data_IF_143072655827
#
_entry.id   IF_143072655827
#
_cell.length_a   1.000
_cell.length_b   1.000
_cell.length_c   1.000
_cell.angle_alpha   90.00
_cell.angle_beta   90.00
_cell.angle_gamma   90.00
#
_symmetry.space_group_name_H-M   'P 1'
#
loop_
_entity.id
_entity.type
_entity.pdbx_description
1 polymer ?
#
# COMPACT_ATOMS: atom_id res chain seq x y z
N UNK A 1 -7.64 5.94 10.82
CA UNK A 1 -9.10 6.76 10.78
C UNK A 1 -9.76 6.41 12.05
N UNK A 2 -10.58 5.76 12.45
CA UNK A 2 -11.14 5.43 13.42
C UNK A 2 -10.69 5.10 14.71
N UNK A 3 -9.41 4.65 15.26
CA UNK A 3 -8.79 4.44 16.42
C UNK A 3 -8.96 5.64 16.94
N UNK A 4 -8.63 6.84 15.61
CA UNK A 4 -7.89 7.86 15.96
C UNK A 4 -9.09 9.20 16.02
N UNK A 5 -10.19 8.25 15.98
CA UNK A 5 -11.24 9.33 16.52
C UNK A 5 -11.84 10.27 15.26
N UNK A 6 -10.96 10.40 14.24
CA UNK A 6 -11.55 10.81 12.93
C UNK A 6 -12.31 10.60 12.32
N UNK A 7 -13.31 9.04 12.28
CA UNK A 7 -14.12 8.89 11.31
C UNK A 7 -14.95 8.06 11.85
N UNK A 8 -16.46 7.51 12.35
CA UNK A 8 -17.62 7.07 12.88
C UNK A 8 -17.24 5.79 12.15
N UNK A 9 -17.36 4.35 12.94
CA UNK A 9 -17.19 2.90 12.30
C UNK A 9 -17.65 2.67 11.75
N UNK A 10 -19.26 3.05 11.47
CA UNK A 10 -20.14 2.73 10.73
C UNK A 10 -20.08 2.82 9.39
N UNK A 11 -19.49 4.26 9.25
CA UNK A 11 -19.34 4.91 7.97
C UNK A 11 -17.79 4.64 7.79
N UNK A 12 -16.53 4.36 8.52
CA UNK A 12 -15.52 3.81 8.06
C UNK A 12 -15.75 2.16 7.37
N UNK A 13 -16.77 1.49 7.95
CA UNK A 13 -17.38 -0.09 7.34
C UNK A 13 -17.68 -0.19 5.96
N UNK A 14 -19.07 0.81 6.19
CA UNK A 14 -19.45 1.22 4.97
C UNK A 14 -18.46 1.58 3.54
N UNK A 15 -17.28 2.47 4.00
CA UNK A 15 -16.60 2.65 2.65
C UNK A 15 -15.61 1.67 2.49
N UNK A 16 -15.20 1.22 3.25
CA UNK A 16 -14.44 -0.13 3.16
C UNK A 16 -14.85 -1.10 2.05
N UNK A 17 -16.17 -1.45 2.57
CA UNK A 17 -16.91 -2.31 1.83
C UNK A 17 -17.40 -1.75 0.47
N UNK A 18 -17.10 -0.49 0.25
CA UNK A 18 -17.43 0.24 -0.95
C UNK A 18 -16.18 0.21 -1.72
N UNK A 19 -15.23 0.31 -0.78
CA UNK A 19 -13.81 0.40 -1.58
C UNK A 19 -13.15 -1.15 -2.41
N UNK A 20 -13.62 -1.95 -1.27
CA UNK A 20 -13.30 -3.64 -1.36
C UNK A 20 -14.31 -4.08 -3.13
N UNK A 21 -15.53 -3.69 -3.47
CA UNK A 21 -16.01 -4.10 -4.21
C UNK A 21 -15.53 -3.00 -5.36
N UNK A 22 -15.51 -1.65 -5.59
CA UNK A 22 -14.98 -0.39 -6.52
C UNK A 22 -13.49 -1.52 -7.05
N UNK A 23 -12.67 -1.86 -6.29
CA UNK A 23 -11.48 -2.17 -6.66
C UNK A 23 -11.45 -3.89 -7.28
N UNK A 24 -12.58 -4.71 -6.56
CA UNK A 24 -12.78 -5.94 -7.69
C UNK A 24 -13.12 -5.41 -8.74
N UNK A 25 -14.34 -4.34 -8.79
CA UNK A 25 -14.85 -4.12 -10.65
C UNK A 25 -14.06 -3.66 -11.36
N UNK A 26 -12.96 -2.98 -10.75
CA UNK A 26 -11.63 -2.51 -11.64
C UNK A 26 -10.62 -3.44 -11.58
N UNK A 27 -10.82 -4.36 -11.21
CA UNK A 27 -9.83 -5.81 -11.00
C UNK A 27 -9.95 -6.62 -12.56
N UNK A 28 -11.69 -6.52 -12.69
CA UNK A 28 -12.19 -7.69 -13.45
C UNK A 28 -12.23 -7.42 -14.78
N UNK A 29 -11.84 -5.77 -14.68
CA UNK A 29 -12.30 -4.58 -16.34
C UNK A 29 -10.62 -4.99 -16.96
N UNK A 30 -9.27 -5.15 -15.82
CA UNK A 30 -8.41 -4.96 -16.37
C UNK A 30 -7.62 -6.40 -16.21
N UNK A 31 -6.63 -6.61 -17.15
CA UNK A 31 -5.87 -7.64 -16.89
C UNK A 31 -4.76 -7.42 -16.14
N UNK A 32 -4.48 -7.29 -14.82
CA UNK A 32 -3.56 -6.86 -14.00
C UNK A 32 -2.87 -7.65 -13.21
N UNK A 33 -1.92 -7.45 -12.49
CA UNK A 33 -1.48 -7.80 -10.98
C UNK A 33 -0.17 -7.66 -10.44
N UNK A 34 0.19 -8.22 -9.96
CA UNK A 34 0.95 -7.75 -8.88
C UNK A 34 2.60 -8.86 -8.80
N UNK A 35 3.83 -8.40 -8.32
CA UNK A 35 4.88 -9.32 -7.75
C UNK A 35 5.40 -8.59 -6.64
N UNK A 36 6.22 -8.93 -5.68
CA UNK A 36 7.32 -8.99 -4.78
C UNK A 36 8.49 -8.65 -5.24
N UNK A 37 9.53 -7.86 -5.06
CA UNK A 37 10.72 -7.89 -5.13
C UNK A 37 11.13 -7.84 -4.40
N UNK A 38 12.22 -8.63 -4.21
CA UNK A 38 12.78 -8.91 -2.64
C UNK A 38 14.67 -8.62 -2.99
N UNK A 39 14.92 -8.02 -1.97
CA UNK A 39 16.40 -8.24 -2.61
C UNK A 39 17.04 -6.55 -3.38
N UNK A 40 15.97 -5.64 -3.57
CA UNK A 40 16.37 -4.90 -4.43
C UNK A 40 15.68 -3.56 -3.76
N UNK A 41 16.88 -2.33 -3.78
CA UNK A 41 16.12 -0.90 -3.60
C UNK A 41 15.73 -0.33 -4.33
N UNK A 42 15.07 1.04 -4.09
CA UNK A 42 13.93 1.47 -5.15
C UNK A 42 14.90 1.67 -6.58
N UNK A 43 15.91 2.41 -6.29
CA UNK A 43 16.64 2.23 -8.00
C UNK A 43 17.07 1.10 -8.77
N UNK A 44 16.91 0.10 -8.14
CA UNK A 44 16.73 -1.34 -9.18
C UNK A 44 15.20 -1.54 -9.30
N UNK A 45 15.04 -0.95 -8.63
CA UNK A 45 13.57 -2.22 -8.67
C UNK A 45 12.43 -0.65 -9.91
N UNK A 46 13.19 0.82 -10.10
CA UNK A 46 12.95 1.53 -10.94
C UNK A 46 13.21 0.90 -12.03
N UNK A 47 14.55 0.32 -12.35
CA UNK A 47 15.06 -0.41 -13.60
C UNK A 47 14.29 -1.20 -13.86
N UNK A 48 13.97 -2.27 -12.97
CA UNK A 48 13.36 -3.59 -13.37
C UNK A 48 11.75 -2.87 -14.08
N UNK A 49 11.17 -1.92 -13.00
CA UNK A 49 10.03 -1.45 -13.82
C UNK A 49 9.79 -0.99 -15.62
N UNK A 50 11.13 -0.14 -15.49
CA UNK A 50 11.54 0.35 -16.77
C UNK A 50 11.76 -0.48 -18.24
N UNK A 51 12.37 -1.48 -17.56
CA UNK A 51 12.30 -2.94 -18.14
C UNK A 51 11.34 -3.65 -18.71
N UNK A 52 10.30 -3.55 -17.59
CA UNK A 52 9.04 -4.60 -18.01
C UNK A 52 8.52 -4.07 -18.79
N UNK A 53 8.35 -2.70 -18.72
CA UNK A 53 7.38 -1.30 -19.47
C UNK A 53 7.62 -1.54 -21.01
N UNK A 54 9.52 -1.67 -21.16
CA UNK A 54 9.61 -1.89 -22.77
C UNK A 54 9.71 -3.07 -23.29
N UNK A 55 10.08 -3.93 -22.52
CA UNK A 55 9.46 -5.45 -23.45
C UNK A 55 8.06 -5.34 -23.22
N UNK A 56 7.51 -5.25 -22.33
CA UNK A 56 5.79 -5.45 -22.98
C UNK A 56 4.98 -4.32 -24.22
N UNK A 57 5.77 -2.82 -24.48
CA UNK A 57 4.76 -2.13 -25.10
C UNK A 57 5.67 -2.71 -26.39
N UNK A 58 6.62 -3.31 -26.74
CA UNK A 58 7.82 -4.05 -27.97
C UNK A 58 6.59 -5.22 -28.45
N UNK A 59 6.16 -6.25 -27.15
CA UNK A 59 5.51 -7.42 -27.58
C UNK A 59 3.87 -6.92 -27.74
N UNK A 60 3.47 -6.18 -27.40
CA UNK A 60 1.60 -5.86 -27.10
C UNK A 60 1.19 -4.50 -27.70
N UNK A 61 1.92 -3.91 -29.05
CA UNK A 61 1.76 -2.73 -29.37
C UNK A 61 0.54 -2.18 -29.50
N UNK A 62 -0.98 -3.35 -29.35
CA UNK A 62 -2.26 -2.52 -29.76
C UNK A 62 -2.64 -2.07 -27.72
N UNK A 63 -1.80 -2.62 -27.33
CA UNK A 63 -2.34 -2.11 -25.51
C UNK A 63 -1.30 -1.10 -25.20
N UNK A 64 -2.44 -0.12 -24.12
CA UNK A 64 -1.30 0.48 -23.43
C UNK A 64 -1.03 -0.24 -22.23
N UNK A 65 0.09 0.10 -22.04
CA UNK A 65 0.95 -0.92 -20.46
C UNK A 65 1.32 -0.09 -19.26
N UNK A 66 0.88 -0.66 -18.30
CA UNK A 66 1.19 0.19 -16.87
C UNK A 66 1.75 -0.64 -15.99
N UNK A 67 3.01 -0.11 -15.52
CA UNK A 67 3.58 -1.00 -14.20
C UNK A 67 4.55 0.31 -13.40
N UNK A 68 4.01 0.20 -12.02
CA UNK A 68 4.61 0.86 -11.14
C UNK A 68 5.18 0.02 -9.67
N UNK A 69 6.09 0.75 -9.14
CA UNK A 69 6.36 0.34 -7.53
C UNK A 69 5.14 0.35 -6.65
N UNK A 70 4.52 -0.38 -6.12
CA UNK A 70 2.89 -0.67 -5.72
C UNK A 70 3.35 -0.37 -4.01
N UNK A 71 4.08 -0.35 -3.40
CA UNK A 71 4.81 -0.80 -2.18
C UNK A 71 5.82 -0.87 -1.81
N UNK A 72 6.34 0.15 -0.81
CA UNK A 72 7.36 0.50 -0.40
C UNK A 72 7.69 -0.18 1.00
N UNK A 73 7.38 -1.85 1.06
CA UNK A 73 7.38 -1.95 2.67
C UNK A 73 8.53 -2.23 3.46
N UNK A 74 9.30 -2.65 3.38
CA UNK A 74 10.83 -2.51 4.34
C UNK A 74 12.02 -2.47 2.82
N UNK A 75 13.35 -2.31 4.10
CA UNK A 75 14.65 -2.51 2.84
C UNK A 75 14.48 -3.85 1.88
N UNK A 76 15.02 -3.62 0.93
CA UNK A 76 15.03 -5.19 -0.16
C UNK A 76 13.70 -5.67 -0.13
N UNK A 77 12.38 -4.87 0.07
CA UNK A 77 10.95 -5.67 -0.23
C UNK A 77 9.95 -4.61 -1.13
N UNK A 78 10.03 -4.52 -2.27
CA UNK A 78 9.19 -3.68 -2.72
C UNK A 78 7.83 -4.43 -3.61
N UNK A 79 7.34 -4.07 -3.78
CA UNK A 79 5.51 -4.70 -4.80
C UNK A 79 5.84 -4.04 -6.32
N UNK A 80 5.93 -4.19 -6.95
CA UNK A 80 5.45 -3.73 -8.55
C UNK A 80 4.29 -4.45 -8.59
N UNK A 81 3.12 -3.40 -9.31
CA UNK A 81 2.08 -3.76 -9.80
C UNK A 81 1.32 -2.71 -11.04
N UNK A 82 0.92 -3.58 -11.83
CA UNK A 82 0.25 -3.04 -13.28
C UNK A 82 -0.33 -4.29 -14.18
N UNK A 83 -0.20 -3.95 -15.56
CA UNK A 83 -0.40 -4.88 -16.57
C UNK A 83 0.27 -5.81 -16.53
N UNK A 84 -0.67 -7.25 -16.43
CA UNK A 84 -0.31 -8.73 -15.98
C UNK A 84 1.11 -9.14 -16.90
N UNK A 85 1.21 -8.39 -18.05
CA UNK A 85 2.36 -8.94 -19.04
C UNK A 85 3.29 -7.72 -18.65
N UNK A 86 3.25 -6.96 -18.58
CA UNK A 86 4.40 -5.95 -18.12
C UNK A 86 4.97 -6.34 -16.47
N UNK A 87 3.88 -7.09 -15.51
CA UNK A 87 4.44 -7.58 -13.96
C UNK A 87 5.70 -8.88 -14.51
N UNK A 88 5.11 -9.56 -15.47
CA UNK A 88 5.66 -10.67 -16.00
C UNK A 88 7.38 -10.57 -16.39
N UNK A 89 7.51 -9.43 -17.37
CA UNK A 89 8.24 -9.30 -17.78
C UNK A 89 9.17 -8.64 -16.91
N UNK A 90 8.85 -7.63 -16.38
CA UNK A 90 9.50 -7.10 -15.07
C UNK A 90 10.05 -8.23 -14.14
N UNK A 91 9.44 -9.46 -13.67
CA UNK A 91 9.51 -10.42 -12.73
C UNK A 91 10.79 -11.03 -13.58
N UNK A 92 10.58 -11.55 -14.73
CA UNK A 92 11.65 -12.12 -15.40
C UNK A 92 12.73 -11.74 -15.27
N UNK A 93 12.73 -10.43 -15.87
CA UNK A 93 14.05 -9.56 -15.76
C UNK A 93 14.99 -9.21 -14.00
N UNK A 94 14.18 -9.22 -13.56
CA UNK A 94 14.30 -9.55 -12.07
C UNK A 94 15.19 -10.57 -11.66
N UNK A 95 14.76 -11.62 -12.22
CA UNK A 95 15.20 -12.91 -11.80
C UNK A 95 16.63 -13.41 -12.55
N UNK A 96 16.31 -13.39 -13.78
CA UNK A 96 17.46 -13.53 -15.30
C UNK A 96 18.67 -12.86 -14.95
N UNK A 97 18.53 -11.62 -14.78
CA UNK A 97 19.32 -10.35 -15.09
C UNK A 97 19.83 -9.86 -13.80
N UNK A 98 18.95 -9.51 -12.64
CA UNK A 98 19.15 -8.80 -11.68
C UNK A 98 19.62 -10.44 -10.18
N UNK A 99 19.63 -11.32 -10.65
CA UNK A 99 19.56 -12.22 -9.66
C UNK A 99 18.61 -12.48 -8.66
N UNK A 100 17.45 -11.77 -8.81
CA UNK A 100 16.63 -11.13 -7.19
C UNK A 100 15.67 -11.85 -7.69
N UNK A 101 14.84 -12.25 -6.28
CA UNK A 101 13.62 -12.68 -6.41
C UNK A 101 12.50 -12.21 -6.54
N UNK A 102 11.79 -12.79 -7.39
CA UNK A 102 9.88 -11.74 -8.03
C UNK A 102 8.98 -13.18 -7.42
N UNK A 103 8.29 -12.85 -7.00
CA UNK A 103 7.01 -13.79 -6.60
C UNK A 103 5.71 -12.72 -6.72
N UNK A 104 5.36 -13.17 -7.91
CA UNK A 104 3.46 -13.29 -8.16
C UNK A 104 3.10 -13.33 -6.96
N UNK A 105 2.26 -12.61 -6.87
CA UNK A 105 0.89 -12.13 -5.41
C UNK A 105 -0.26 -12.92 -5.89
N UNK A 106 -0.76 -14.03 -5.34
CA UNK A 106 -2.14 -14.23 -5.59
C UNK A 106 -3.28 -13.15 -4.95
N UNK A 107 -3.38 -11.73 -5.97
CA UNK A 107 -4.27 -11.13 -5.72
C UNK A 107 -5.25 -11.11 -7.06
N UNK A 108 -6.57 -10.27 -6.90
CA UNK A 108 -7.54 -10.39 -7.92
C UNK A 108 -6.94 -9.45 -9.38
N UNK A 109 -5.75 -8.25 -8.46
CA UNK A 109 -5.75 -6.80 -9.52
C UNK A 109 -4.24 -6.10 -9.01
N UNK A 110 -4.23 -5.08 -10.05
CA UNK A 110 -3.35 -4.17 -9.88
C UNK A 110 -3.38 -3.17 -8.86
N UNK A 111 -3.84 -3.31 -8.02
CA UNK A 111 -3.75 -2.12 -6.46
C UNK A 111 -2.70 -1.07 -6.56
N UNK A 112 -2.87 -0.05 -6.18
CA UNK A 112 -1.80 1.07 -5.93
C UNK A 112 -1.38 1.24 -7.46
N UNK A 113 -2.26 0.95 -8.57
CA UNK A 113 -1.30 1.15 -9.70
C UNK A 113 -2.86 2.32 -10.53
N UNK A 114 -2.23 3.10 -11.55
CA UNK A 114 -3.43 3.52 -12.66
C UNK A 114 -4.19 3.26 -12.83
N UNK A 115 -4.04 1.32 -13.13
CA UNK A 115 -5.75 0.73 -12.89
C UNK A 115 -6.32 0.57 -12.69
N UNK A 116 -6.19 1.29 -10.88
CA UNK A 116 -7.73 1.46 -9.97
C UNK A 116 -8.67 2.55 -10.23
N UNK A 117 -7.93 3.62 -10.99
CA UNK A 117 -8.68 4.87 -11.58
C UNK A 117 -10.03 4.67 -11.01
N UNK A 118 -11.14 3.87 -11.94
CA UNK A 118 -12.30 3.82 -11.81
C UNK A 118 -12.84 3.24 -10.19
N UNK A 119 -11.94 3.08 -9.27
CA UNK A 119 -12.54 3.08 -7.89
C UNK A 119 -12.38 3.95 -7.03
N UNK A 120 -11.39 4.93 -7.44
CA UNK A 120 -10.74 6.16 -6.76
C UNK A 120 -11.70 6.97 -7.17
N UNK A 121 -12.12 7.32 -8.21
CA UNK A 121 -13.78 8.02 -8.94
C UNK A 121 -14.75 7.51 -7.67
N UNK A 122 -15.14 6.07 -7.74
CA UNK A 122 -16.05 5.40 -6.89
C UNK A 122 -15.90 6.25 -5.23
N UNK A 123 -14.33 5.96 -4.82
CA UNK A 123 -14.62 6.14 -3.62
C UNK A 123 -14.60 7.84 -3.19
N UNK A 124 -14.06 8.39 -3.85
CA UNK A 124 -14.12 9.74 -4.03
C UNK A 124 -15.82 10.35 -3.87
N UNK A 125 -16.35 9.73 -4.53
CA UNK A 125 -17.98 10.09 -4.77
C UNK A 125 -18.57 9.75 -3.31
N UNK A 126 -18.22 8.96 -2.55
CA UNK A 126 -18.74 8.33 -1.86
C UNK A 126 -18.04 8.85 -0.29
N UNK A 127 -16.82 9.10 -0.46
CA UNK A 127 -15.99 10.35 0.30
C UNK A 127 -16.70 11.80 0.45
N UNK A 128 -17.52 12.32 -0.47
CA UNK A 128 -17.91 13.46 -0.44
C UNK A 128 -18.93 13.95 0.93
N UNK A 129 -19.41 12.63 1.30
CA UNK A 129 -20.92 12.17 2.75
C UNK A 129 -20.48 12.30 3.82
N UNK A 130 -18.92 12.10 3.66
CA UNK A 130 -18.39 11.60 4.80
C UNK A 130 -17.67 12.42 5.62
N UNK A 131 -17.97 12.56 7.13
CA UNK A 131 -17.28 13.28 7.76
C UNK A 131 -15.65 12.69 8.45
N UNK A 132 -14.96 13.58 8.41
CA UNK A 132 -13.70 13.47 8.81
C UNK A 132 -13.36 14.65 9.45
N UNK A 133 -13.20 14.27 10.90
CA UNK A 133 -13.08 15.08 12.23
C UNK A 133 -11.68 15.48 12.78
N UNK A 134 -11.45 16.29 13.14
CA UNK A 134 -10.20 16.68 14.09
C UNK A 134 -9.56 15.84 15.09
N UNK A 135 -8.52 15.77 15.36
CA UNK A 135 -8.36 14.91 16.33
C UNK A 135 -6.58 15.00 16.82
N UNK A 136 -5.88 15.38 18.02
CA UNK A 136 -4.45 14.95 18.19
C UNK A 136 -4.20 13.82 17.62
N UNK A 137 -4.52 12.58 17.77
CA UNK A 137 -4.11 11.59 17.47
C UNK A 137 -3.82 11.10 15.76
N UNK A 138 -2.52 11.66 16.13
CA UNK A 138 -1.85 11.59 14.14
C UNK A 138 -2.01 10.60 13.81
N UNK A 139 -2.00 10.75 12.57
CA UNK A 139 -2.29 9.39 11.68
C UNK A 139 -1.64 9.65 10.18
N UNK A 140 -0.93 8.66 10.20
CA UNK A 140 0.18 8.32 8.55
C UNK A 140 -0.62 8.31 7.46
N UNK A 141 -0.08 8.81 6.57
CA UNK A 141 -0.75 9.05 5.23
C UNK A 141 0.04 7.44 4.22
N UNK A 142 -0.23 6.83 3.66
CA UNK A 142 0.75 5.67 2.81
C UNK A 142 1.33 6.33 1.28
N UNK A 143 0.38 7.64 1.33
CA UNK A 143 0.78 8.24 -0.45
C UNK A 143 1.40 9.27 -0.11
N UNK A 144 2.15 9.96 1.20
CA UNK A 144 3.38 10.75 1.41
C UNK A 144 4.23 10.12 2.49
N UNK A 145 4.29 8.95 3.32
CA UNK A 145 5.16 8.87 4.17
C UNK A 145 4.82 9.52 5.40
N UNK A 146 3.90 10.83 5.46
CA UNK A 146 3.75 11.68 6.81
C UNK A 146 2.76 11.60 7.36
N UNK A 147 2.97 12.89 8.58
CA UNK A 147 1.61 12.41 9.03
C UNK A 147 0.45 13.53 8.36
N UNK A 148 -0.80 12.73 8.64
CA UNK A 148 -2.35 13.86 7.98
C UNK A 148 -2.14 15.12 8.59
N UNK A 149 -2.34 16.15 8.17
CA UNK A 149 -2.80 17.38 8.83
C UNK A 149 -3.85 17.06 10.00
N UNK A 150 -3.58 17.66 11.51
CA UNK A 150 -4.53 17.29 11.78
C UNK A 150 -6.53 17.42 12.26
N UNK A 151 -6.42 18.70 10.97
CA UNK A 151 -7.26 19.90 11.03
C UNK A 151 -7.96 19.91 9.75
N UNK A 152 -7.29 19.02 9.00
CA UNK A 152 -7.24 19.36 7.46
C UNK A 152 -8.25 17.87 7.04
N UNK A 153 -9.79 17.91 7.36
CA UNK A 153 -10.22 16.29 6.90
C UNK A 153 -10.39 16.09 5.57
N UNK A 154 -10.03 17.83 4.34
CA UNK A 154 -10.61 17.59 2.77
C UNK A 154 -9.64 16.86 2.43
N UNK A 155 -8.14 17.43 2.49
CA UNK A 155 -6.43 16.62 2.57
C UNK A 155 -6.59 14.95 2.82
N UNK A 156 -7.48 14.68 4.14
CA UNK A 156 -7.41 13.62 4.25
C UNK A 156 -8.63 12.60 3.41
N UNK A 157 -9.27 13.08 2.85
CA UNK A 157 -10.21 12.29 1.51
C UNK A 157 -9.36 12.38 0.86
N UNK A 158 -8.65 12.87 0.39
CA UNK A 158 -7.98 13.54 -1.15
C UNK A 158 -6.89 12.48 -1.22
N UNK A 159 -6.76 11.98 0.08
CA UNK A 159 -5.09 11.10 0.29
C UNK A 159 -5.91 9.79 0.15
N UNK A 160 -6.67 9.69 0.76
CA UNK A 160 -7.52 8.06 0.92
C UNK A 160 -8.09 7.85 -0.95
N UNK A 161 -8.38 8.48 -1.38
CA UNK A 161 -8.61 8.44 -2.92
C UNK A 161 -7.52 8.69 -4.09
N UNK A 162 -6.38 9.20 -3.31
CA UNK A 162 -5.14 9.31 -4.11
C UNK A 162 -4.34 7.57 -3.78
N UNK A 163 -4.87 7.17 -2.74
CA UNK A 163 -3.88 5.39 -2.10
C UNK A 163 -4.59 4.33 -3.04
N UNK A 164 -5.47 4.25 -3.71
CA UNK A 164 -5.64 3.35 -4.53
C UNK A 164 -5.14 2.99 -6.10
N UNK A 165 -4.65 4.93 -6.25
CA UNK A 165 -3.81 4.58 -7.65
C UNK A 165 -2.48 4.76 -7.35
N UNK A 166 -1.61 5.95 -6.02
CA UNK A 166 -0.44 5.93 -5.75
C UNK A 166 0.15 4.83 -4.71
N UNK A 167 1.59 5.06 -4.80
CA UNK A 167 1.94 3.96 -3.89
C UNK A 167 1.77 3.92 -2.24
N UNK A 168 1.96 2.76 -1.95
CA UNK A 168 2.22 2.34 -0.46
C UNK A 168 3.65 2.84 0.21
N UNK A 169 3.57 3.92 0.82
CA UNK A 169 5.33 4.60 1.66
C UNK A 169 5.29 3.45 2.91
N UNK A 170 5.15 3.16 2.97
CA UNK A 170 4.73 1.72 4.32
C UNK A 170 6.18 2.50 5.06
N UNK A 171 7.63 1.71 4.70
CA UNK A 171 8.75 2.12 5.07
C UNK A 171 8.76 3.63 5.46
N UNK A 172 8.49 4.27 4.58
CA UNK A 172 8.62 5.93 5.21
C UNK A 172 8.08 5.96 6.10
N UNK A 173 6.03 5.55 6.29
CA UNK A 173 5.76 5.47 7.26
C UNK A 173 5.66 5.26 8.92
N UNK A 174 6.64 3.92 9.11
CA UNK A 174 7.20 3.86 9.94
C UNK A 174 8.68 4.34 10.77
N UNK A 175 9.31 4.99 9.76
CA UNK A 175 10.68 5.38 10.00
C UNK A 175 10.08 7.11 10.30
N UNK A 176 9.38 7.66 9.29
CA UNK A 176 8.85 8.68 9.95
C UNK A 176 8.58 9.15 11.53
N UNK A 177 6.97 7.62 11.86
CA UNK A 177 6.78 7.79 12.90
C UNK A 177 7.79 7.42 14.15
N UNK A 178 8.69 6.41 13.72
CA UNK A 178 9.59 6.12 14.57
C UNK A 178 10.13 7.83 15.03
N UNK A 179 11.13 8.31 14.36
CA UNK A 179 11.54 9.42 14.67
C UNK A 179 10.55 10.52 15.40
N UNK A 180 9.17 10.84 15.34
CA UNK A 180 8.34 11.71 15.95
C UNK A 180 8.10 10.74 17.58
N UNK A 181 7.99 9.65 17.60
CA UNK A 181 7.96 9.08 18.99
C UNK A 181 9.02 8.98 19.60
N UNK A 182 8.42 9.20 21.10
CA UNK A 182 9.58 9.15 22.69
C UNK A 182 10.33 7.63 22.25
N UNK A 183 11.73 7.45 22.96
CA UNK A 183 12.44 6.70 22.84
C UNK A 183 11.63 5.47 23.75
N UNK A 184 11.66 4.58 23.89
CA UNK A 184 10.94 3.45 24.51
C UNK A 184 9.22 3.57 24.61
N UNK A 185 8.97 4.28 23.92
CA UNK A 185 6.92 4.07 23.35
C UNK A 185 6.77 2.70 22.94
N UNK A 186 5.48 2.50 23.31
CA UNK A 186 5.03 0.81 22.87
C UNK A 186 4.87 0.80 21.46
N UNK A 187 5.02 0.00 20.79
CA UNK A 187 4.50 -0.68 19.25
C UNK A 187 3.10 -1.31 19.27
N UNK A 188 1.78 -1.43 19.05
CA UNK A 188 1.20 -2.29 18.99
C UNK A 188 1.05 -2.46 17.52
N UNK A 189 1.10 -4.03 16.83
CA UNK A 189 -0.10 -4.37 15.63
C UNK A 189 -1.18 -4.96 16.05
N UNK A 190 -2.10 -4.22 15.36
CA UNK A 190 -3.45 -4.52 15.52
C UNK A 190 -4.30 -4.96 14.70
N UNK A 191 -3.73 -6.34 14.15
CA UNK A 191 -4.34 -6.88 13.21
C UNK A 191 -3.53 -8.39 12.87
N UNK A 192 -4.61 -9.16 12.04
CA UNK A 192 -4.66 -10.48 12.49
C UNK A 192 -3.45 -11.15 11.58
N UNK A 193 -2.30 -12.07 12.37
CA UNK A 193 -1.08 -12.25 11.60
C UNK A 193 -0.02 -11.35 12.52
N UNK A 194 1.05 -11.49 11.86
CA UNK A 194 2.43 -10.62 12.07
C UNK A 194 3.62 -10.15 10.80
N UNK A 195 2.54 -9.70 9.73
CA UNK A 195 3.44 -9.45 8.57
C UNK A 195 3.77 -7.74 8.55
N UNK A 196 2.67 -7.38 9.54
CA UNK A 196 3.62 -5.48 9.73
C UNK A 196 4.40 -5.54 10.94
N UNK A 197 4.47 -6.49 11.98
CA UNK A 197 5.86 -6.97 12.90
C UNK A 197 6.62 -7.24 12.33
N UNK A 198 6.77 -7.96 11.25
CA UNK A 198 8.17 -8.57 10.38
C UNK A 198 8.92 -7.42 9.78
N UNK A 199 7.88 -6.31 8.94
CA UNK A 199 8.34 -5.59 8.47
C UNK A 199 8.95 -4.27 9.47
N UNK A 200 8.21 -3.90 10.61
CA UNK A 200 8.48 -2.64 11.23
C UNK A 200 10.06 -3.39 11.28
N UNK A 201 10.22 -4.94 12.13
CA UNK A 201 11.85 -5.06 12.53
C UNK A 201 12.74 -4.91 11.72
N UNK A 202 12.30 -5.41 10.33
CA UNK A 202 13.04 -5.07 8.87
C UNK A 202 13.68 -3.27 9.05
N UNK A 203 12.76 -2.50 9.38
CA UNK A 203 12.70 -1.56 9.22
C UNK A 203 13.58 -0.52 10.21
N UNK A 204 13.24 -1.44 11.42
CA UNK A 204 13.92 -0.16 12.80
C UNK A 204 14.20 -1.66 13.67
N UNK A 205 15.52 -2.21 14.03
CA UNK A 205 15.52 -2.99 14.87
C UNK A 205 15.36 -2.58 16.37
N UNK A 206 15.33 -1.46 16.54
CA UNK A 206 14.84 -0.91 18.07
C UNK A 206 13.76 -0.63 17.86
N UNK A 207 12.60 -0.54 16.93
CA UNK A 207 11.04 -1.05 17.67
C UNK A 207 10.47 -2.29 18.07
N UNK A 208 10.14 -2.20 19.37
CA UNK A 208 9.58 -3.32 19.93
C UNK A 208 8.11 -3.20 20.26
N UNK A 209 8.03 -4.12 18.93
CA UNK A 209 6.43 -4.28 18.82
C UNK A 209 5.59 -5.59 19.46
N UNK A 210 4.68 -5.46 19.89
CA UNK A 210 3.40 -6.19 20.37
C UNK A 210 2.46 -6.25 19.40
N UNK A 211 2.41 -7.33 19.19
CA UNK A 211 1.13 -7.98 18.00
C UNK A 211 -0.42 -8.53 18.96
N UNK A 212 -1.48 -7.65 18.80
CA UNK A 212 -2.71 -8.47 19.18
C UNK A 212 -3.49 -9.02 18.31
N UNK A 213 -2.94 -10.32 17.51
CA UNK A 213 -3.25 -11.32 16.16
C UNK A 213 -4.05 -12.07 17.44
N UNK A 214 -4.49 -12.15 18.13
CA UNK A 214 -5.27 -13.09 19.48
C UNK A 214 -6.41 -12.42 20.39
N UNK A 215 -7.31 -12.89 20.59
CA UNK A 215 -7.83 -12.24 21.66
C UNK A 215 -6.43 -12.36 23.42
N UNK A 216 -7.30 -11.61 24.26
CA UNK A 216 -6.42 -11.79 25.50
C UNK A 216 -6.29 -13.06 26.00
N UNK A 217 -5.64 -13.94 26.53
CA UNK A 217 -5.74 -14.92 27.12
C UNK A 217 -6.53 -14.45 28.28
N UNK A 218 -8.15 -14.63 29.11
CA UNK A 218 -8.30 -14.30 30.57
C UNK A 218 -7.40 -14.57 31.57
N UNK A 219 -6.85 -13.71 31.95
CA UNK A 219 -6.12 -14.71 33.20
C UNK A 219 -6.71 -15.06 33.98
N UNK A 220 -6.80 -16.31 34.72
CA UNK A 220 -7.23 -16.98 36.08
C UNK A 220 -7.68 -16.65 36.91
#
# INVERSE_FOLDING_TARGET
LVVAGRMKFEDALRLVALRGRAMQDAADESDGGMAAILGADEEVVNEIVAEGLRVSKETHKDKEMVLVAANFNAPGQIVISGSKEAVAAASEFASSEKKLRAIVLDVAGAFHSPLMQPAAERLSDALKNTEIVATKTKVMSNVTGAMHDEDDGDAVKSRLVEQLTMPVRWEQCVRSASSETPAGSQWVELCPGKTLFGMMRKIDRKIKVTSLDQPPQQSE
#
